data_IF_833998573802
#
_entry.id   IF_833998573802
#
_cell.length_a   1.000
_cell.length_b   1.000
_cell.length_c   1.000
_cell.angle_alpha   90.00
_cell.angle_beta   90.00
_cell.angle_gamma   90.00
#
_symmetry.space_group_name_H-M   'P 1'
#
loop_
_entity.id
_entity.type
_entity.pdbx_description
1 polymer ?
#
# COMPACT_ATOMS: atom_id res chain seq x y z
N UNK A 1 -25.11 4.77 -33.23
CA UNK A 1 -23.88 5.85 -33.09
C UNK A 1 -24.71 5.87 -31.71
N UNK A 2 -23.40 5.77 -30.96
CA UNK A 2 -23.62 5.76 -29.11
C UNK A 2 -23.59 7.37 -29.29
N UNK A 3 -23.82 8.51 -28.78
CA UNK A 3 -23.86 9.73 -28.31
C UNK A 3 -23.02 10.32 -27.29
N UNK A 4 -21.62 10.33 -27.69
CA UNK A 4 -20.57 10.94 -26.88
C UNK A 4 -21.28 12.09 -25.91
N UNK A 5 -20.86 11.16 -24.41
CA UNK A 5 -21.03 11.79 -23.20
C UNK A 5 -20.24 13.46 -23.52
N UNK A 6 -21.18 14.39 -23.14
CA UNK A 6 -20.15 15.67 -22.87
C UNK A 6 -19.34 15.63 -21.97
N UNK A 7 -18.38 16.38 -21.83
CA UNK A 7 -17.66 16.62 -20.63
C UNK A 7 -18.21 17.58 -19.39
N UNK A 8 -19.11 17.33 -19.04
CA UNK A 8 -20.16 18.43 -17.83
C UNK A 8 -21.22 17.99 -17.31
N UNK A 9 -20.43 16.75 -16.65
CA UNK A 9 -22.24 16.44 -15.42
C UNK A 9 -21.59 15.98 -14.17
N UNK A 10 -19.94 15.92 -14.16
CA UNK A 10 -19.64 15.50 -12.84
C UNK A 10 -20.22 16.52 -11.72
N UNK A 11 -21.01 16.42 -10.67
CA UNK A 11 -21.59 17.13 -9.46
C UNK A 11 -19.80 17.32 -8.99
N UNK A 12 -20.21 18.94 -8.70
CA UNK A 12 -18.90 19.40 -7.89
C UNK A 12 -18.79 18.69 -6.23
N UNK A 13 -17.58 17.94 -6.41
CA UNK A 13 -17.07 17.35 -5.46
C UNK A 13 -16.92 18.23 -3.56
N UNK A 14 -17.49 17.52 -3.39
CA UNK A 14 -16.65 18.19 -1.60
C UNK A 14 -15.19 18.53 -1.45
N UNK A 15 -14.76 19.34 -1.35
CA UNK A 15 -13.05 19.24 -1.05
C UNK A 15 -12.92 19.15 0.18
N UNK A 16 -11.97 18.05 0.19
CA UNK A 16 -11.32 17.61 1.47
C UNK A 16 -10.51 18.59 1.49
N UNK A 17 -10.87 18.90 3.01
CA UNK A 17 -9.68 19.66 3.81
C UNK A 17 -8.76 18.93 4.71
N UNK A 18 -7.42 18.60 4.36
CA UNK A 18 -5.97 18.43 5.07
C UNK A 18 -6.45 18.37 6.26
N UNK A 19 -6.24 17.64 7.14
CA UNK A 19 -6.36 18.11 9.12
C UNK A 19 -5.22 18.54 9.32
N UNK A 20 -5.38 19.41 10.58
CA UNK A 20 -3.95 20.45 11.03
C UNK A 20 -3.10 18.77 11.62
N UNK A 21 -1.69 18.69 11.47
CA UNK A 21 -1.07 18.29 12.28
C UNK A 21 -1.30 18.19 13.87
N UNK A 22 -1.05 17.19 14.33
CA UNK A 22 -0.94 16.93 15.64
C UNK A 22 -0.29 17.88 16.69
N UNK A 23 -0.76 18.80 17.94
CA UNK A 23 -0.02 19.03 18.76
C UNK A 23 0.45 18.35 19.69
N UNK A 24 0.41 16.96 20.04
CA UNK A 24 1.00 15.74 21.16
C UNK A 24 2.35 15.99 20.62
N UNK A 25 3.42 15.50 20.74
CA UNK A 25 4.82 14.98 21.38
C UNK A 25 3.85 13.23 21.38
N UNK A 26 4.79 12.64 20.16
CA UNK A 26 4.45 11.54 19.25
C UNK A 26 6.33 10.85 19.44
N UNK A 27 6.14 9.69 20.07
CA UNK A 27 7.72 9.00 19.57
C UNK A 27 7.58 8.41 18.04
N UNK A 28 8.07 10.00 17.42
CA UNK A 28 8.01 9.23 16.15
C UNK A 28 9.56 8.77 15.79
N UNK A 29 9.22 7.80 14.52
CA UNK A 29 10.48 7.38 14.07
C UNK A 29 11.25 8.30 12.76
N UNK A 30 12.18 8.10 12.57
CA UNK A 30 13.35 8.49 11.89
C UNK A 30 13.11 8.32 10.55
N UNK A 31 11.75 9.14 10.08
CA UNK A 31 11.83 8.87 8.38
C UNK A 31 12.54 9.57 7.53
N UNK A 32 13.20 9.04 7.13
CA UNK A 32 14.33 9.75 5.89
C UNK A 32 13.39 9.93 4.35
N UNK A 33 13.90 11.08 4.15
CA UNK A 33 13.35 12.05 2.99
C UNK A 33 14.51 12.11 1.58
N UNK A 34 13.31 11.41 0.71
CA UNK A 34 14.52 11.14 -0.24
C UNK A 34 13.91 11.88 -1.53
N UNK A 35 14.44 13.32 -2.14
CA UNK A 35 13.90 13.92 -3.54
C UNK A 35 14.15 13.34 -4.82
N UNK A 36 13.29 12.80 -5.17
CA UNK A 36 13.19 12.18 -6.56
C UNK A 36 13.35 13.14 -7.92
N UNK A 37 13.19 14.46 -7.15
CA UNK A 37 13.46 15.70 -8.17
C UNK A 37 14.97 15.44 -9.03
N UNK A 38 16.13 14.87 -8.02
CA UNK A 38 17.52 14.74 -8.47
C UNK A 38 17.78 13.40 -9.22
N UNK A 39 16.75 12.38 -9.24
CA UNK A 39 16.82 11.03 -9.76
C UNK A 39 17.83 11.41 -10.86
N UNK A 40 17.41 11.92 -12.11
CA UNK A 40 18.01 12.34 -13.32
C UNK A 40 19.41 12.92 -13.40
N UNK A 41 19.70 13.50 -11.98
CA UNK A 41 20.79 14.21 -11.92
C UNK A 41 22.31 13.70 -12.28
N UNK A 42 23.55 14.12 -12.83
CA UNK A 42 24.40 13.22 -12.55
C UNK A 42 24.85 12.63 -11.29
N UNK A 43 25.10 11.29 -10.74
CA UNK A 43 24.95 10.87 -9.42
C UNK A 43 23.67 10.97 -8.80
N UNK A 44 22.65 11.13 -9.06
CA UNK A 44 21.49 11.30 -8.57
C UNK A 44 21.51 9.90 -7.88
N UNK A 45 21.34 9.09 -8.96
CA UNK A 45 20.81 7.76 -8.72
C UNK A 45 21.45 6.92 -7.95
N UNK A 46 22.88 6.88 -8.04
CA UNK A 46 23.63 6.04 -6.91
C UNK A 46 23.35 6.87 -4.98
N UNK A 47 23.57 8.21 -5.24
CA UNK A 47 23.42 8.88 -3.67
C UNK A 47 21.74 8.75 -3.54
N UNK A 48 20.97 8.80 -3.76
CA UNK A 48 19.29 8.26 -3.44
C UNK A 48 19.50 6.46 -3.24
N UNK A 49 19.79 5.89 -3.86
CA UNK A 49 20.10 4.21 -3.45
C UNK A 49 20.64 4.32 -2.19
N UNK A 50 21.78 4.94 -2.08
CA UNK A 50 22.63 4.68 -0.84
C UNK A 50 21.46 5.37 0.56
N UNK A 51 20.60 6.76 0.11
CA UNK A 51 20.00 7.29 1.08
C UNK A 51 18.66 6.22 1.20
N UNK A 52 18.02 5.64 0.12
CA UNK A 52 17.27 4.65 0.09
C UNK A 52 17.62 3.41 0.99
N UNK A 53 18.78 2.47 1.07
CA UNK A 53 19.13 1.84 1.68
C UNK A 53 19.48 1.94 3.23
N UNK A 54 20.15 3.21 3.20
CA UNK A 54 20.00 3.58 4.63
C UNK A 54 18.70 3.45 5.56
N UNK A 55 17.34 3.72 4.81
CA UNK A 55 16.18 4.10 5.40
C UNK A 55 15.99 3.05 5.62
N UNK A 56 15.59 1.73 4.96
CA UNK A 56 15.16 0.30 4.71
C UNK A 56 16.27 -0.26 5.64
N UNK A 57 17.15 -0.39 6.12
CA UNK A 57 17.67 -1.11 7.12
C UNK A 57 17.51 -0.39 8.60
N UNK A 58 17.26 0.68 8.81
CA UNK A 58 17.05 1.42 9.70
C UNK A 58 15.86 1.63 10.09
N UNK A 59 14.57 1.53 9.73
CA UNK A 59 12.95 1.97 9.79
C UNK A 59 12.21 1.19 8.65
N UNK A 60 12.54 0.65 7.55
CA UNK A 60 11.80 -0.22 6.30
C UNK A 60 10.88 1.16 6.38
N UNK A 61 10.81 2.06 6.29
CA UNK A 61 10.36 3.08 5.29
C UNK A 61 11.10 4.11 5.84
N UNK A 62 10.32 5.20 4.28
CA UNK A 62 11.05 6.43 3.98
C UNK A 62 9.53 7.31 3.10
N UNK A 63 10.32 8.24 3.15
CA UNK A 63 9.43 9.57 2.17
C UNK A 63 10.05 9.69 1.16
N UNK A 64 9.22 9.76 0.41
CA UNK A 64 9.62 10.71 -1.37
C UNK A 64 8.81 11.74 -1.69
N UNK A 65 9.38 12.85 -1.95
CA UNK A 65 8.90 13.96 -2.63
C UNK A 65 9.80 14.11 -4.01
N UNK A 66 9.63 15.61 -4.54
CA UNK A 66 9.87 15.85 -5.48
C UNK A 66 9.60 14.62 -7.01
N UNK A 67 8.00 14.33 -6.91
CA UNK A 67 7.80 13.27 -7.83
C UNK A 67 6.83 13.60 -8.79
N UNK A 68 6.75 14.98 -8.76
CA UNK A 68 6.24 15.55 -9.82
C UNK A 68 4.51 15.87 -10.08
N UNK A 69 4.15 14.69 -9.09
CA UNK A 69 2.87 15.12 -8.66
C UNK A 69 2.61 16.81 -8.03
N UNK A 70 1.22 17.05 -8.36
CA UNK A 70 1.47 18.19 -8.14
C UNK A 70 0.27 18.39 -6.91
N UNK A 71 -0.04 19.08 -5.70
CA UNK A 71 -0.90 19.25 -4.58
C UNK A 71 -2.49 18.65 -5.07
N UNK A 72 -2.49 19.83 -5.87
CA UNK A 72 -3.27 19.45 -6.79
C UNK A 72 -4.29 18.09 -7.32
N UNK A 73 -3.26 17.35 -7.77
CA UNK A 73 -3.53 16.14 -8.52
C UNK A 73 -3.85 15.34 -7.21
N UNK A 74 -3.11 15.79 -6.20
CA UNK A 74 -3.17 14.53 -5.40
C UNK A 74 -4.46 14.81 -4.69
N UNK A 75 -4.94 15.90 -4.12
CA UNK A 75 -5.81 16.45 -3.62
C UNK A 75 -7.37 16.10 -3.83
N UNK A 76 -7.06 16.25 -5.52
CA UNK A 76 -8.50 15.63 -6.47
C UNK A 76 -9.05 14.52 -6.25
N UNK A 77 -7.65 13.66 -5.86
CA UNK A 77 -7.81 11.88 -5.45
C UNK A 77 -8.77 12.14 -4.04
N UNK A 78 -8.08 12.87 -2.68
CA UNK A 78 -9.22 12.77 -1.82
C UNK A 78 -10.37 13.25 -1.75
N UNK A 79 -10.70 14.66 -2.39
CA UNK A 79 -11.84 14.57 -2.95
C UNK A 79 -13.14 13.71 -3.88
N UNK A 80 -12.23 13.03 -4.23
CA UNK A 80 -13.22 11.49 -4.64
C UNK A 80 -13.39 10.51 -4.32
N UNK A 81 -12.31 10.33 -3.02
CA UNK A 81 -12.49 9.39 -2.42
C UNK A 81 -13.16 9.54 -1.09
N UNK A 82 -13.34 10.79 -0.53
CA UNK A 82 -13.89 11.40 0.45
C UNK A 82 -15.55 11.35 0.20
N UNK A 83 -15.66 11.86 -1.06
CA UNK A 83 -17.21 11.84 -1.96
C UNK A 83 -18.04 10.56 -1.70
N UNK A 84 -17.17 9.61 -2.18
CA UNK A 84 -17.61 7.92 -2.82
C UNK A 84 -17.69 7.50 -1.39
N UNK A 85 -17.12 7.89 -0.03
CA UNK A 85 -17.63 6.93 1.19
C UNK A 85 -18.21 8.09 1.62
N UNK A 86 -19.10 9.06 1.29
CA UNK A 86 -20.70 9.64 1.93
C UNK A 86 -21.57 9.57 1.47
N UNK A 87 -21.55 8.78 -0.36
CA UNK A 87 -22.76 8.17 -0.44
C UNK A 87 -23.35 7.06 0.46
N UNK A 88 -24.61 6.85 0.48
CA UNK A 88 -25.30 5.86 0.99
C UNK A 88 -25.29 4.22 1.16
N UNK A 89 -24.74 4.16 2.18
CA UNK A 89 -24.28 2.41 2.58
C UNK A 89 -24.60 0.94 1.66
N UNK A 90 -26.12 1.77 1.53
CA UNK A 90 -26.42 0.60 0.33
C UNK A 90 -26.02 0.84 -1.06
N UNK A 91 -25.81 1.45 -1.67
CA UNK A 91 -25.41 2.04 -2.86
C UNK A 91 -23.72 1.34 -2.94
N UNK A 92 -23.27 1.74 -1.93
CA UNK A 92 -21.74 1.39 -2.11
C UNK A 92 -21.25 0.12 -1.90
N UNK A 93 -22.28 -0.81 -0.87
CA UNK A 93 -22.36 -2.01 -0.47
C UNK A 93 -23.22 -2.98 -1.26
N UNK A 94 -23.13 -2.72 -2.51
CA UNK A 94 -23.67 -3.54 -3.65
C UNK A 94 -23.24 -5.21 -3.86
N UNK A 95 -23.37 -6.31 -4.10
CA UNK A 95 -22.58 -7.47 -4.34
C UNK A 95 -21.60 -7.38 -5.16
N UNK A 96 -22.05 -7.06 -6.39
CA UNK A 96 -20.99 -6.71 -7.52
C UNK A 96 -20.05 -5.78 -7.64
N UNK A 97 -20.05 -4.94 -6.62
CA UNK A 97 -18.94 -4.17 -6.26
C UNK A 97 -18.04 -4.54 -5.35
N UNK A 98 -18.18 -5.19 -4.47
CA UNK A 98 -17.62 -5.94 -3.15
C UNK A 98 -16.51 -6.68 -3.76
N UNK A 99 -15.60 -6.42 -2.86
CA UNK A 99 -14.43 -7.23 -3.12
C UNK A 99 -14.33 -9.01 -3.46
N UNK A 100 -13.93 -9.99 -3.85
CA UNK A 100 -14.20 -11.44 -3.96
C UNK A 100 -12.52 -11.92 -3.19
N UNK A 101 -12.83 -11.32 -1.81
CA UNK A 101 -11.95 -12.21 -1.07
C UNK A 101 -11.86 -13.85 -1.17
N UNK A 102 -12.86 -14.82 -1.56
CA UNK A 102 -12.42 -16.13 -1.56
C UNK A 102 -11.78 -16.41 -2.75
N UNK A 103 -11.88 -15.64 -4.27
CA UNK A 103 -10.87 -15.94 -4.96
C UNK A 103 -9.52 -15.35 -5.08
N UNK A 104 -9.27 -14.40 -3.83
CA UNK A 104 -8.06 -13.55 -3.26
C UNK A 104 -8.07 -11.93 -4.44
N UNK A 105 -9.62 -11.89 -4.86
CA UNK A 105 -9.65 -10.76 -5.65
C UNK A 105 -10.16 -9.65 -4.74
N UNK A 106 -9.25 -8.52 -4.52
CA UNK A 106 -9.23 -7.37 -3.67
C UNK A 106 -9.59 -6.20 -4.48
N UNK A 107 -10.10 -6.17 -5.43
CA UNK A 107 -10.00 -4.82 -6.29
C UNK A 107 -12.02 -4.57 -5.59
N UNK A 108 -12.81 -3.46 -6.11
CA UNK A 108 -13.53 -3.24 -5.86
C UNK A 108 -13.83 -2.68 -4.25
N UNK A 109 -14.78 -2.61 -3.75
CA UNK A 109 -15.35 -2.33 -1.88
C UNK A 109 -15.20 -3.25 -0.88
N UNK A 110 -14.17 -2.92 -0.17
CA UNK A 110 -14.30 -3.97 0.91
C UNK A 110 -15.05 -2.95 2.38
N UNK A 111 -16.13 -3.54 2.44
CA UNK A 111 -17.36 -2.90 3.28
C UNK A 111 -16.78 -2.73 5.09
N UNK A 112 -17.36 -1.65 5.59
CA UNK A 112 -16.75 -1.04 6.95
C UNK A 112 -17.97 -2.42 8.09
N UNK A 113 -16.77 -2.83 8.67
CA UNK A 113 -17.42 -3.83 10.00
C UNK A 113 -17.80 -4.72 9.12
N UNK A 114 -17.33 -5.49 8.66
CA UNK A 114 -16.60 -6.99 8.22
C UNK A 114 -16.33 -7.53 9.12
N UNK A 115 -15.67 -7.73 10.39
CA UNK A 115 -14.90 -8.11 11.17
C UNK A 115 -14.80 -7.94 12.47
N UNK A 116 -14.66 -8.51 12.99
CA UNK A 116 -14.37 -8.30 14.53
C UNK A 116 -12.88 -8.33 14.52
N UNK A 117 -12.41 -7.74 16.09
CA UNK A 117 -11.01 -7.11 15.91
C UNK A 117 -10.70 -7.57 17.10
N UNK A 118 -8.86 -8.37 17.55
CA UNK A 118 -8.69 -8.78 18.73
C UNK A 118 -9.81 -9.89 19.58
N UNK A 119 -10.30 -10.68 18.39
CA UNK A 119 -11.25 -11.82 19.41
C UNK A 119 -12.71 -11.20 20.12
N UNK A 120 -12.69 -9.88 20.33
CA UNK A 120 -13.85 -8.79 21.10
C UNK A 120 -14.73 -8.94 19.80
N UNK A 121 -15.98 -8.60 20.19
CA UNK A 121 -17.60 -8.05 19.51
C UNK A 121 -17.18 -6.44 18.56
N UNK A 122 -16.27 -5.56 18.90
CA UNK A 122 -16.17 -4.67 18.39
C UNK A 122 -15.48 -4.94 16.63
N UNK A 123 -16.23 -4.48 16.18
CA UNK A 123 -16.17 -4.40 14.44
C UNK A 123 -15.25 -3.38 14.00
N UNK A 124 -14.35 -4.18 12.76
CA UNK A 124 -13.26 -3.20 12.23
C UNK A 124 -14.21 -1.60 11.98
N UNK A 125 -13.11 -0.43 12.03
CA UNK A 125 -13.54 0.49 11.50
C UNK A 125 -13.70 1.09 10.35
N UNK A 126 -12.79 0.03 9.17
CA UNK A 126 -12.13 0.62 7.90
C UNK A 126 -12.93 0.38 6.68
N UNK A 127 -13.38 1.12 5.57
CA UNK A 127 -13.87 0.54 4.37
C UNK A 127 -12.75 1.28 3.86
N UNK A 128 -12.93 0.63 2.08
CA UNK A 128 -12.14 0.87 1.42
C UNK A 128 -12.57 0.06 -0.24
N UNK A 129 -11.94 1.22 -1.39
CA UNK A 129 -12.08 0.79 -2.60
C UNK A 129 -10.99 0.82 -3.21
N UNK A 130 -11.11 -0.51 -4.15
CA UNK A 130 -9.68 -0.70 -5.01
C UNK A 130 -9.92 -0.63 -6.45
N UNK A 131 -9.09 0.02 -6.55
CA UNK A 131 -9.39 0.56 -8.02
C UNK A 131 -8.34 -0.96 -8.96
N UNK A 132 -8.63 -1.30 -9.73
CA UNK A 132 -7.78 -2.24 -10.58
C UNK A 132 -7.04 -1.14 -11.45
N UNK A 133 -6.17 -1.67 -12.75
CA UNK A 133 -5.57 -0.67 -13.14
C UNK A 133 -6.65 -0.46 -14.80
N UNK A 134 -6.67 0.74 -15.55
CA UNK A 134 -7.61 1.14 -16.20
C UNK A 134 -6.42 0.03 -18.08
N UNK A 135 -6.39 -0.52 -17.73
CA UNK A 135 -5.97 -1.91 -19.19
C UNK A 135 -7.43 -2.64 -19.33
N UNK A 136 -7.17 -3.09 -20.68
CA UNK A 136 -8.33 -4.24 -21.28
C UNK A 136 -8.01 -5.09 -19.89
N UNK A 137 -7.05 -5.83 -19.67
CA UNK A 137 -7.23 -6.83 -19.30
C UNK A 137 -8.23 -6.71 -17.67
N UNK A 138 -8.84 -5.73 -17.48
CA UNK A 138 -9.22 -5.81 -16.15
C UNK A 138 -11.10 -4.84 -16.84
N UNK A 139 -10.60 -4.99 -18.16
CA UNK A 139 -12.41 -4.62 -18.58
C UNK A 139 -13.82 -5.04 -17.66
N UNK A 140 -13.59 -6.18 -17.62
CA UNK A 140 -14.44 -7.30 -17.01
C UNK A 140 -14.83 -6.79 -15.53
N UNK A 141 -13.76 -6.20 -14.46
CA UNK A 141 -13.85 -6.00 -13.54
C UNK A 141 -15.07 -5.10 -13.31
N UNK A 142 -16.14 -5.39 -12.34
CA UNK A 142 -16.96 -4.48 -11.90
C UNK A 142 -16.63 -2.95 -11.08
N UNK A 143 -16.67 -1.97 -11.59
CA UNK A 143 -16.50 -0.56 -10.99
C UNK A 143 -17.81 0.41 -10.23
N UNK A 144 -17.88 0.44 -10.24
CA UNK A 144 -18.96 1.60 -8.94
C UNK A 144 -19.33 2.74 -9.98
N UNK A 145 -20.32 3.07 -10.03
CA UNK A 145 -20.72 3.73 -11.35
C UNK A 145 -20.31 5.20 -11.00
N UNK A 146 -20.30 5.41 -9.45
CA UNK A 146 -19.67 6.88 -9.08
C UNK A 146 -18.37 7.30 -9.56
N UNK A 147 -17.46 6.47 -9.89
CA UNK A 147 -16.40 6.66 -10.22
C UNK A 147 -16.24 6.70 -11.90
N UNK A 148 -17.28 7.10 -12.55
CA UNK A 148 -17.17 6.98 -13.90
C UNK A 148 -16.88 8.30 -14.50
N UNK A 149 -17.39 9.59 -14.16
CA UNK A 149 -17.04 10.99 -14.11
C UNK A 149 -15.88 11.09 -14.02
N UNK A 150 -15.43 10.39 -13.00
CA UNK A 150 -13.83 11.08 -12.53
C UNK A 150 -12.87 9.95 -13.17
N UNK A 151 -12.90 8.93 -13.83
CA UNK A 151 -12.21 8.01 -14.13
C UNK A 151 -11.09 8.16 -14.96
N UNK A 152 -11.10 9.04 -16.11
CA UNK A 152 -9.74 9.91 -16.54
C UNK A 152 -8.55 10.19 -15.68
N UNK A 153 -9.25 11.33 -14.82
CA UNK A 153 -8.18 11.81 -13.75
C UNK A 153 -7.71 10.87 -12.98
N UNK A 154 -8.74 9.28 -11.98
CA UNK A 154 -8.04 8.22 -11.72
C UNK A 154 -7.02 7.41 -12.28
N UNK A 155 -7.21 7.33 -13.15
CA UNK A 155 -6.41 6.31 -14.50
C UNK A 155 -5.21 7.60 -14.08
N UNK A 156 -5.29 8.50 -14.90
CA UNK A 156 -4.14 9.26 -15.10
C UNK A 156 -3.23 9.91 -13.73
N UNK A 157 -3.70 9.93 -12.96
CA UNK A 157 -2.87 9.69 -11.23
C UNK A 157 -2.31 8.25 -10.92
N UNK A 158 -3.22 6.90 -11.14
CA UNK A 158 -3.04 5.90 -11.25
C UNK A 158 -1.70 5.46 -11.66
N UNK A 159 -1.68 5.60 -13.27
CA UNK A 159 -0.44 5.22 -14.16
C UNK A 159 0.82 6.28 -13.23
N UNK A 160 0.72 7.71 -13.30
CA UNK A 160 1.73 8.32 -12.63
C UNK A 160 2.77 8.07 -11.82
N UNK A 161 1.34 7.55 -10.79
CA UNK A 161 1.79 6.44 -9.13
C UNK A 161 2.81 5.72 -9.97
N UNK A 162 2.48 4.62 -10.53
CA UNK A 162 3.32 3.52 -10.96
C UNK A 162 4.82 4.24 -12.00
N UNK A 163 4.42 4.61 -12.83
CA UNK A 163 5.49 4.66 -13.75
C UNK A 163 6.35 6.09 -13.48
N UNK A 164 5.52 7.04 -12.79
CA UNK A 164 6.87 8.16 -12.04
C UNK A 164 7.03 8.26 -10.88
N UNK A 165 6.84 7.29 -9.71
CA UNK A 165 6.98 7.16 -8.51
C UNK A 165 7.47 6.38 -8.21
N UNK A 166 7.14 5.13 -8.33
CA UNK A 166 7.03 3.81 -8.08
C UNK A 166 8.40 2.97 -8.71
N UNK A 167 8.24 3.30 -10.11
CA UNK A 167 9.27 2.77 -10.78
C UNK A 167 10.84 3.04 -10.90
N UNK A 168 10.98 4.49 -10.32
CA UNK A 168 11.93 5.25 -9.78
C UNK A 168 12.28 4.17 -8.57
N UNK A 169 11.52 4.27 -7.95
CA UNK A 169 12.27 3.66 -6.47
C UNK A 169 12.68 2.42 -6.87
N UNK A 170 11.58 1.39 -7.66
CA UNK A 170 11.88 0.47 -8.06
C UNK A 170 13.15 -0.17 -8.73
N UNK A 171 13.68 1.34 -9.66
CA UNK A 171 15.46 1.39 -10.21
C UNK A 171 16.55 1.69 -8.75
N UNK A 172 15.69 2.48 -7.75
CA UNK A 172 16.94 2.01 -7.06
C UNK A 172 17.21 0.73 -5.74
N UNK A 173 16.32 0.32 -5.74
CA UNK A 173 16.11 -0.75 -5.04
C UNK A 173 17.03 -1.89 -6.22
N UNK A 174 16.79 -1.93 -7.66
CA UNK A 174 17.96 -2.66 -8.29
C UNK A 174 19.19 -1.95 -8.54
N UNK A 175 19.43 -0.63 -8.12
CA UNK A 175 20.93 -0.15 -8.10
C UNK A 175 21.43 -1.23 -6.79
N UNK A 176 20.73 -0.85 -5.80
CA UNK A 176 21.06 -1.45 -4.13
C UNK A 176 21.38 -2.86 -4.63
N UNK A 177 20.68 -3.74 -4.86
CA UNK A 177 21.18 -4.92 -5.19
C UNK A 177 21.79 -5.31 -6.23
N UNK A 178 22.79 -4.61 -7.06
CA UNK A 178 23.59 -4.34 -8.12
C UNK A 178 23.43 -5.30 -9.47
N UNK A 179 22.05 -4.89 -9.39
CA UNK A 179 20.87 -5.27 -10.79
C UNK A 179 21.23 -3.91 -11.78
N UNK A 180 20.65 -4.57 -12.69
CA UNK A 180 20.14 -3.71 -14.29
C UNK A 180 19.06 -2.71 -13.60
N UNK A 181 18.70 -1.81 -14.35
CA UNK A 181 18.05 -0.27 -13.38
C UNK A 181 16.63 -0.95 -13.42
N UNK A 182 16.29 -1.54 -14.96
CA UNK A 182 15.13 -1.93 -15.41
C UNK A 182 14.51 -3.44 -14.94
N UNK A 183 15.43 -3.91 -13.94
CA UNK A 183 15.25 -5.29 -13.11
C UNK A 183 14.13 -5.69 -12.57
N UNK A 184 13.01 -4.76 -11.65
CA UNK A 184 12.27 -4.92 -11.31
C UNK A 184 11.28 -4.07 -12.06
N UNK A 185 11.52 -3.01 -12.11
CA UNK A 185 10.70 -2.11 -13.43
C UNK A 185 10.18 -3.05 -14.37
N UNK A 186 11.10 -3.94 -15.41
CA UNK A 186 9.74 -4.73 -16.20
C UNK A 186 9.04 -5.74 -15.75
N UNK A 187 8.90 -6.08 -14.33
CA UNK A 187 7.99 -6.97 -14.06
C UNK A 187 6.69 -6.33 -13.00
N UNK A 188 6.77 -4.98 -13.57
CA UNK A 188 5.44 -4.11 -12.74
C UNK A 188 5.49 -2.78 -13.67
N UNK A 189 4.73 -2.88 -15.46
CA UNK A 189 4.62 -2.36 -16.21
C UNK A 189 3.11 -2.10 -15.97
N UNK A 190 2.24 -0.71 -16.36
CA UNK A 190 1.43 -0.32 -15.91
C UNK A 190 0.37 -1.13 -16.92
N UNK A 191 0.81 -1.72 -18.17
CA UNK A 191 -0.34 -2.09 -19.43
C UNK A 191 0.21 -3.62 -18.84
N UNK A 192 0.65 -4.09 -18.37
CA UNK A 192 1.03 -5.49 -17.96
C UNK A 192 -0.30 -6.33 -16.95
N UNK A 193 -0.66 -7.27 -17.01
CA UNK A 193 -1.60 -7.87 -15.54
C UNK A 193 -0.63 -7.81 -14.90
N UNK A 194 -1.53 -7.67 -13.52
CA UNK A 194 -0.94 -7.32 -12.18
C UNK A 194 -2.06 -7.45 -11.02
N UNK A 195 -1.56 -7.70 -9.93
CA UNK A 195 -2.64 -7.26 -8.85
C UNK A 195 -2.31 -5.44 -8.24
N UNK A 196 -1.62 -5.21 -8.92
CA UNK A 196 -1.60 -3.51 -8.44
C UNK A 196 -2.74 -2.85 -8.09
N UNK A 197 -3.23 -1.91 -7.47
CA UNK A 197 -4.24 -1.09 -7.43
C UNK A 197 -3.81 0.29 -6.57
N UNK A 198 -4.69 1.00 -7.42
CA UNK A 198 -5.11 2.38 -5.90
C UNK A 198 -5.85 2.37 -5.46
N UNK A 199 -5.71 2.71 -4.48
CA UNK A 199 -6.82 3.05 -2.58
C UNK A 199 -7.19 3.72 -1.99
N UNK A 200 -8.09 3.72 -2.59
CA UNK A 200 -8.84 5.03 -1.30
C UNK A 200 -9.47 4.16 0.44
N UNK A 201 -9.03 4.55 1.30
CA UNK A 201 -9.39 3.82 2.13
C UNK A 201 -9.47 4.93 3.36
N UNK A 202 -10.58 4.54 4.21
CA UNK A 202 -11.46 5.36 5.33
C UNK A 202 -11.30 5.06 6.41
N UNK A 203 -10.90 5.20 7.56
CA UNK A 203 -11.33 4.89 8.89
C UNK A 203 -12.19 5.83 9.55
N UNK A 204 -13.29 5.32 9.80
CA UNK A 204 -13.97 6.04 11.14
C UNK A 204 -13.88 6.10 12.55
N UNK A 205 -13.58 7.09 13.19
CA UNK A 205 -13.80 6.72 14.70
C UNK A 205 -14.63 6.46 15.33
N UNK A 206 -14.15 5.57 16.13
CA UNK A 206 -14.82 4.90 17.02
C UNK A 206 -14.94 5.73 18.73
N UNK A 207 -16.31 5.09 19.81
CA UNK A 207 -16.17 5.52 20.92
C UNK A 207 -14.85 5.16 21.42
N UNK A 208 -14.61 5.93 22.48
CA UNK A 208 -13.32 5.88 23.40
C UNK A 208 -13.27 4.12 23.91
N UNK A 209 -14.52 3.92 24.49
CA UNK A 209 -14.58 2.86 25.36
C UNK A 209 -14.78 1.85 24.26
N UNK A 210 -15.05 1.40 22.75
CA UNK A 210 -14.76 0.32 21.93
C UNK A 210 -13.04 0.55 21.56
N UNK A 211 -12.70 1.09 21.18
CA UNK A 211 -11.04 1.20 21.03
C UNK A 211 -10.62 0.78 21.96
N UNK A 212 -11.05 1.10 23.69
CA UNK A 212 -10.53 0.58 24.59
C UNK A 212 -9.93 -0.97 24.27
N UNK A 213 -11.37 -1.49 24.37
CA UNK A 213 -11.53 -3.05 23.94
C UNK A 213 -10.56 -3.82 23.34
N UNK A 214 -10.11 -2.55 22.35
CA UNK A 214 -8.87 -3.88 21.34
C UNK A 214 -7.94 -3.01 21.24
N UNK A 215 -7.28 -2.48 22.43
CA UNK A 215 -6.11 -1.60 22.56
C UNK A 215 -5.88 -0.79 21.45
N UNK A 216 -6.71 -0.23 21.29
CA UNK A 216 -6.71 1.25 20.32
C UNK A 216 -6.20 0.87 18.87
N UNK A 217 -6.50 -0.28 18.06
CA UNK A 217 -6.24 -0.87 17.02
C UNK A 217 -7.19 -0.64 16.20
N UNK A 218 -6.92 0.41 15.10
CA UNK A 218 -7.68 0.66 13.65
C UNK A 218 -7.14 -0.25 12.44
N UNK A 219 -6.15 -0.70 12.59
CA UNK A 219 -5.56 -1.81 11.57
C UNK A 219 -4.09 -2.58 12.67
N UNK A 220 -4.82 -4.07 12.32
CA UNK A 220 -4.20 -5.06 13.32
C UNK A 220 -2.74 -4.91 12.20
N UNK A 221 -1.74 -5.05 13.07
CA UNK A 221 0.13 -5.19 12.87
C UNK A 221 -0.15 -6.24 11.77
N UNK A 222 0.26 -6.21 10.49
CA UNK A 222 1.15 -6.37 9.52
C UNK A 222 2.10 -6.35 8.72
N UNK A 223 2.34 -7.06 7.75
CA UNK A 223 3.44 -6.33 6.52
C UNK A 223 2.25 -6.40 4.91
N UNK A 224 3.01 -5.44 4.26
CA UNK A 224 2.31 -5.31 2.71
C UNK A 224 2.63 -6.50 1.97
N UNK A 225 1.76 -7.27 1.48
CA UNK A 225 1.65 -8.29 0.06
C UNK A 225 3.18 -8.21 -0.48
N UNK A 226 2.99 -7.11 -1.02
CA UNK A 226 3.63 -6.70 -2.68
C UNK A 226 5.22 -6.47 -2.47
N UNK A 227 5.36 -5.47 -3.36
CA UNK A 227 6.96 -5.06 -3.43
C UNK A 227 7.04 -3.84 -2.79
N UNK A 228 6.30 -2.61 -3.15
CA UNK A 228 6.09 -1.76 -3.10
C UNK A 228 4.85 -0.86 -2.21
N UNK A 229 4.48 -0.19 -1.38
CA UNK A 229 3.26 0.55 -1.19
C UNK A 229 3.88 1.99 -1.45
N UNK A 230 3.22 2.51 -1.71
CA UNK A 230 3.37 4.47 -1.51
C UNK A 230 1.77 4.69 -1.07
N UNK A 231 2.00 6.00 0.12
CA UNK A 231 0.85 6.53 1.16
C UNK A 231 1.21 7.42 0.73
N UNK A 232 0.17 8.12 0.37
CA UNK A 232 0.57 9.70 0.10
C UNK A 232 0.07 10.48 1.55
N UNK A 233 0.85 11.40 1.91
CA UNK A 233 0.87 11.83 3.29
C UNK A 233 -0.56 12.57 3.61
N UNK A 234 -1.14 12.51 5.12
CA UNK A 234 -1.80 13.43 5.43
C UNK A 234 -1.23 13.29 7.04
N UNK A 235 -1.98 14.27 7.09
CA UNK A 235 -1.77 14.66 9.12
C UNK A 235 -2.40 14.36 10.41
N UNK A 236 -3.20 13.53 10.27
CA UNK A 236 -4.24 12.33 11.08
C UNK A 236 -2.80 11.26 11.64
N UNK A 237 -2.17 11.72 12.28
CA UNK A 237 -1.24 10.42 13.37
C UNK A 237 -2.09 9.20 13.80
N UNK A 238 -1.39 8.20 13.51
CA UNK A 238 -1.91 6.71 13.49
C UNK A 238 -1.45 5.47 13.13
N UNK A 239 -0.62 5.66 11.95
CA UNK A 239 0.24 4.91 11.64
C UNK A 239 1.51 4.69 12.07
N UNK A 240 1.99 3.85 13.04
CA UNK A 240 2.98 2.93 13.63
C UNK A 240 3.90 1.75 13.06
N UNK A 241 5.32 2.03 12.85
CA UNK A 241 5.89 0.73 12.40
C UNK A 241 6.58 0.62 13.61
N UNK A 242 7.33 -1.15 13.52
CA UNK A 242 8.13 -1.65 14.59
C UNK A 242 8.98 -1.79 14.05
N UNK A 243 9.82 -0.77 15.22
CA UNK A 243 11.47 -0.84 15.01
C UNK A 243 12.18 -2.08 15.39
N UNK A 244 13.93 -2.16 14.82
CA UNK A 244 14.38 -3.22 15.25
C UNK A 244 14.58 -3.57 16.30
N UNK A 245 13.99 -2.77 17.25
CA UNK A 245 14.04 -2.70 18.77
C UNK A 245 13.08 -3.34 19.33
N UNK A 246 12.41 -3.65 18.45
CA UNK A 246 10.76 -3.88 18.74
C UNK A 246 9.81 -2.74 19.35
N UNK A 247 10.06 -1.73 19.32
CA UNK A 247 9.53 -0.64 19.92
C UNK A 247 8.41 0.03 18.74
N UNK A 248 7.42 0.36 19.14
CA UNK A 248 6.27 1.00 18.04
C UNK A 248 6.39 2.37 18.18
N UNK A 249 6.64 3.09 16.64
CA UNK A 249 7.19 4.58 16.47
C UNK A 249 6.05 4.82 15.40
N UNK A 250 5.58 6.20 15.87
CA UNK A 250 4.69 7.21 14.75
C UNK A 250 5.45 7.33 13.14
N UNK A 251 4.67 7.55 12.35
CA UNK A 251 4.78 7.68 11.19
C UNK A 251 4.66 9.24 10.84
N UNK A 252 5.95 10.53 11.11
CA UNK A 252 5.47 11.74 10.89
C UNK A 252 5.10 11.89 10.03
N UNK A 253 4.07 12.38 9.60
CA UNK A 253 3.47 13.17 8.45
C UNK A 253 4.16 14.19 7.75
N UNK A 254 4.48 14.36 6.49
CA UNK A 254 5.34 14.60 5.37
C UNK A 254 5.10 15.50 4.19
N UNK A 255 5.03 16.96 4.57
CA UNK A 255 4.19 17.46 3.43
C UNK A 255 4.56 17.61 2.08
N UNK A 256 3.99 17.01 1.14
CA UNK A 256 4.03 16.80 -0.22
C UNK A 256 4.76 15.56 -0.24
N UNK A 257 5.07 14.94 1.02
CA UNK A 257 5.50 13.15 0.49
C UNK A 257 4.92 12.30 0.76
N UNK A 258 5.11 11.57 0.09
CA UNK A 258 4.71 9.83 -0.33
C UNK A 258 5.46 9.26 0.69
N UNK A 259 4.81 8.57 1.52
CA UNK A 259 5.15 7.17 2.69
C UNK A 259 5.33 6.04 2.16
N UNK A 260 6.79 5.65 1.60
CA UNK A 260 6.77 4.12 0.82
C UNK A 260 7.29 3.43 2.03
N UNK A 261 7.20 1.85 1.88
CA UNK A 261 7.30 0.52 2.95
C UNK A 261 7.36 -0.15 1.72
N UNK A 262 8.69 -1.21 2.37
CA UNK A 262 8.90 -2.28 1.33
C UNK A 262 8.14 -3.65 1.19
N UNK A 263 7.41 -3.91 0.42
CA UNK A 263 6.56 -5.46 1.10
C UNK A 263 7.09 -6.74 0.45
N UNK A 264 6.64 -7.53 0.90
CA UNK A 264 7.29 -8.94 1.32
C UNK A 264 7.79 -9.67 -0.19
N UNK A 265 6.85 -9.26 -1.19
CA UNK A 265 7.49 -9.76 -2.29
C UNK A 265 8.89 -9.42 -2.60
N UNK A 266 9.21 -8.06 -2.44
CA UNK A 266 10.68 -7.63 -2.12
C UNK A 266 11.26 -7.86 -1.43
N UNK A 267 10.95 -8.23 -0.18
CA UNK A 267 12.10 -8.74 0.86
C UNK A 267 12.21 -10.26 0.38
N UNK A 268 11.58 -11.12 -0.40
CA UNK A 268 11.44 -11.92 -0.73
C UNK A 268 12.72 -12.16 -2.02
N UNK A 269 12.56 -11.42 -3.08
CA UNK A 269 13.16 -10.81 -3.80
C UNK A 269 14.95 -10.83 -3.46
N UNK A 270 15.20 -9.72 -2.19
CA UNK A 270 16.02 -9.75 -1.78
C UNK A 270 16.77 -10.88 -1.06
N UNK A 271 15.98 -12.05 -0.45
CA UNK A 271 16.91 -13.11 0.34
C UNK A 271 16.79 -12.41 2.07
N UNK A 272 15.52 -11.42 2.33
CA UNK A 272 15.66 -10.60 3.52
C UNK A 272 16.18 -9.62 3.69
N UNK A 273 17.30 -9.32 2.28
CA UNK A 273 18.12 -8.11 2.86
C UNK A 273 17.00 -6.70 2.77
N UNK A 274 16.29 -6.50 2.33
CA UNK A 274 15.14 -5.61 2.14
C UNK A 274 14.28 -6.26 3.20
N UNK A 275 14.15 -5.39 3.91
CA UNK A 275 12.78 -6.49 5.12
C UNK A 275 11.77 -5.52 4.62
N UNK A 276 10.94 -5.75 4.84
CA UNK A 276 9.25 -5.95 4.96
C UNK A 276 9.00 -5.54 6.22
N UNK A 277 8.45 -4.43 6.75
CA UNK A 277 8.50 -3.99 8.07
C UNK A 277 7.38 -4.18 8.54
N UNK A 278 6.72 -4.64 9.55
CA UNK A 278 5.58 -4.78 10.66
C UNK A 278 5.09 -2.91 11.01
N UNK A 279 3.89 -3.25 10.28
CA UNK A 279 3.14 -1.74 10.33
C UNK A 279 1.80 -2.07 11.07
N UNK A 280 1.36 -0.96 11.90
CA UNK A 280 -0.38 -0.97 12.14
C UNK A 280 -0.87 0.34 12.37
N UNK A 281 -2.03 0.43 12.37
CA UNK A 281 -2.81 1.62 12.75
C UNK A 281 -3.39 1.71 13.80
N UNK A 282 -3.45 2.70 14.77
CA UNK A 282 -3.29 2.77 16.43
C UNK A 282 -4.76 4.19 15.89
N UNK A 283 -6.06 4.27 17.16
CA UNK A 283 -6.34 5.72 17.36
C UNK A 283 -5.70 6.64 17.38
N UNK A 284 -5.98 7.67 16.69
CA UNK A 284 -5.69 9.19 16.63
C UNK A 284 -5.20 9.85 18.01
N UNK A 285 -4.57 10.86 17.90
CA UNK A 285 -4.11 11.64 19.26
C UNK A 285 -5.10 12.49 19.47
N UNK A 286 -5.84 12.96 21.03
CA UNK A 286 -7.39 13.59 21.01
C UNK A 286 -7.29 14.70 20.20
N UNK A 287 -6.63 15.68 19.73
CA UNK A 287 -6.59 16.71 18.78
C UNK A 287 -6.66 16.20 17.25
N UNK A 288 -7.39 14.89 17.45
CA UNK A 288 -7.61 14.62 15.63
C UNK A 288 -8.72 13.37 15.82
N UNK A 289 -9.51 12.85 16.97
CA UNK A 289 -10.15 12.67 17.19
C UNK A 289 -11.22 12.68 16.39
N UNK A 290 -11.71 13.77 15.77
CA UNK A 290 -12.92 14.57 15.47
C UNK A 290 -13.30 14.44 13.95
N UNK A 291 -12.63 13.56 13.46
CA UNK A 291 -12.55 13.20 11.94
C UNK A 291 -12.25 12.17 11.28
N UNK A 292 -12.61 12.01 10.29
CA UNK A 292 -12.49 10.48 9.18
C UNK A 292 -10.44 10.68 9.15
N UNK A 293 -10.02 9.49 9.14
CA UNK A 293 -8.63 9.43 8.30
C UNK A 293 -8.74 8.91 7.24
N UNK A 294 -8.87 9.24 5.92
CA UNK A 294 -8.76 8.98 5.12
C UNK A 294 -7.13 8.87 4.31
N UNK A 295 -7.12 7.61 4.26
CA UNK A 295 -5.96 7.29 3.40
C UNK A 295 -5.74 7.21 1.49
N UNK A 296 -4.81 7.53 1.12
CA UNK A 296 -4.37 7.47 -0.39
C UNK A 296 -3.55 6.31 -0.52
N UNK A 297 -3.41 5.31 -0.85
CA UNK A 297 -2.84 4.74 -1.56
C UNK A 297 -2.16 4.21 -2.78
N UNK A 298 -1.11 3.66 -3.28
CA UNK A 298 -0.98 2.79 -4.40
C UNK A 298 -0.11 1.34 -3.93
N UNK A 299 -0.62 0.21 -4.43
CA UNK A 299 -0.08 -1.06 -3.57
C UNK A 299 0.79 -1.61 -4.94
N UNK A 300 2.19 -1.17 -4.94
CA UNK A 300 2.77 -2.26 -6.02
C UNK A 300 2.96 -3.45 -6.06
N UNK A 301 2.27 -4.11 -7.22
CA UNK A 301 2.05 -6.10 -6.61
C UNK A 301 3.41 -6.65 -8.18
N UNK A 302 3.98 -7.51 -7.82
CA UNK A 302 4.60 -8.32 -9.18
C UNK A 302 3.70 -8.71 -10.08
N UNK A 303 3.65 -8.52 -11.26
CA UNK A 303 2.81 -8.40 -12.44
C UNK A 303 2.64 -10.49 -12.92
N UNK A 304 1.53 -10.69 -13.00
CA UNK A 304 1.13 -11.84 -12.87
C UNK A 304 1.98 -13.11 -13.26
N UNK A 305 2.62 -13.36 -14.36
CA UNK A 305 3.91 -14.19 -14.60
C UNK A 305 5.21 -14.08 -14.09
N UNK A 306 5.47 -13.04 -13.00
CA UNK A 306 6.74 -12.74 -12.50
C UNK A 306 6.97 -13.73 -11.56
N UNK A 307 7.99 -14.39 -11.56
CA UNK A 307 8.27 -15.30 -10.60
C UNK A 307 8.96 -15.02 -9.35
N UNK A 308 8.30 -15.23 -8.30
CA UNK A 308 8.78 -15.03 -6.84
C UNK A 308 9.58 -16.11 -6.65
N UNK A 309 11.12 -15.73 -6.63
CA UNK A 309 12.12 -16.30 -6.42
C UNK A 309 13.14 -15.19 -5.84
N UNK A 310 14.27 -15.42 -5.23
CA UNK A 310 15.56 -14.99 -4.81
C UNK A 310 16.24 -14.22 -6.41
N UNK A 311 16.08 -12.70 -6.51
CA UNK A 311 16.86 -12.53 -7.58
C UNK A 311 18.01 -12.51 -7.91
N UNK A 312 18.60 -12.76 -8.77
CA UNK A 312 20.26 -12.88 -9.04
C UNK A 312 21.34 -11.88 -8.57
N UNK A 313 21.21 -11.22 -7.97
CA UNK A 313 22.47 -10.05 -7.83
C UNK A 313 23.67 -10.33 -7.31
N UNK A 314 24.42 -9.77 -7.61
CA UNK A 314 26.03 -9.38 -7.23
C UNK A 314 25.98 -9.36 -5.78
N UNK A 315 25.45 -8.73 -5.05
CA UNK A 315 25.20 -8.00 -3.70
C UNK A 315 25.15 -9.06 -3.16
N UNK A 316 23.59 -9.88 -2.84
CA UNK A 316 23.24 -10.93 -2.22
C UNK A 316 24.02 -12.20 -2.82
N UNK A 317 24.54 -12.65 -3.91
CA UNK A 317 25.92 -13.53 -3.72
C UNK A 317 26.88 -13.30 -3.00
N UNK A 318 27.79 -11.92 -2.66
CA UNK A 318 28.39 -11.77 -1.95
C UNK A 318 28.67 -11.83 -0.52
N UNK A 319 27.42 -11.34 0.01
CA UNK A 319 26.62 -11.83 1.12
C UNK A 319 26.36 -13.06 1.62
N UNK A 320 26.81 -13.93 0.84
CA UNK A 320 26.08 -15.33 1.31
C UNK A 320 24.60 -15.50 1.37
N UNK A 321 23.58 -14.94 0.69
CA UNK A 321 22.13 -14.63 1.06
C UNK A 321 21.41 -15.55 0.09
N UNK A 322 22.11 -15.70 -1.01
CA UNK A 322 21.95 -16.56 -2.46
C UNK A 322 23.05 -17.85 -2.46
N UNK A 323 22.41 -18.96 -2.96
CA UNK A 323 23.71 -19.94 -3.17
C UNK A 323 23.69 -20.09 -4.66
N UNK A 324 24.44 -20.82 -5.58
CA UNK A 324 24.82 -21.22 -6.47
C UNK A 324 23.71 -22.09 -7.39
N UNK A 325 23.64 -22.89 -6.54
CA UNK A 325 22.01 -23.59 -7.09
C UNK A 325 20.89 -23.46 -6.18
N UNK A 326 20.35 -22.64 -6.89
CA UNK A 326 18.65 -22.65 -6.51
C UNK A 326 17.75 -23.12 -7.68
N UNK A 327 17.96 -24.29 -7.60
CA UNK A 327 16.98 -25.17 -8.49
C UNK A 327 16.73 -26.35 -7.71
N UNK A 328 15.49 -26.82 -7.29
CA UNK A 328 14.34 -27.43 -8.09
C UNK A 328 13.07 -27.32 -7.75
N UNK A 329 12.71 -26.24 -7.48
CA UNK A 329 11.42 -25.57 -7.17
C UNK A 329 10.63 -24.69 -8.25
N UNK A 330 9.73 -25.04 -9.24
CA UNK A 330 8.58 -24.03 -9.69
C UNK A 330 8.32 -22.82 -8.87
N UNK A 331 9.12 -21.59 -9.49
CA UNK A 331 8.89 -20.63 -8.81
C UNK A 331 7.03 -19.97 -8.33
N UNK A 332 6.69 -19.63 -7.56
CA UNK A 332 5.08 -19.26 -7.37
C UNK A 332 5.39 -17.79 -8.14
N UNK A 333 4.15 -17.57 -8.88
CA UNK A 333 3.86 -16.95 -9.89
C UNK A 333 2.79 -15.54 -9.01
N UNK A 334 3.28 -14.59 -9.27
CA UNK A 334 3.04 -12.94 -8.93
C UNK A 334 1.55 -13.12 -8.86
N UNK A 335 0.55 -13.79 -9.56
CA UNK A 335 -1.33 -13.55 -9.59
C UNK A 335 -1.61 -14.50 -8.41
N UNK A 336 -0.69 -15.67 -8.22
CA UNK A 336 -0.80 -16.68 -7.27
C UNK A 336 -0.28 -16.58 -6.21
N UNK A 337 0.38 -16.08 -5.89
CA UNK A 337 1.32 -15.35 -4.48
C UNK A 337 0.21 -14.56 -3.83
N UNK A 338 0.03 -13.27 -4.70
CA UNK A 338 -0.98 -12.25 -4.05
C UNK A 338 -2.18 -12.63 -4.26
N UNK A 339 -2.91 -13.47 -4.78
CA UNK A 339 -4.19 -13.75 -4.43
C UNK A 339 -4.45 -14.99 -3.35
N UNK A 340 -3.31 -15.71 -3.02
CA UNK A 340 -3.11 -17.04 -2.03
C UNK A 340 -2.88 -15.75 -0.57
N UNK A 341 -1.77 -14.32 -0.67
CA UNK A 341 -2.18 -14.01 0.23
C UNK A 341 -3.45 -13.21 1.01
N UNK A 342 -3.99 -12.61 -0.17
CA UNK A 342 -5.48 -12.33 0.10
C UNK A 342 -6.34 -12.86 0.48
N UNK A 343 -6.65 -14.52 -0.17
CA UNK A 343 -7.36 -15.15 0.81
C UNK A 343 -6.72 -15.80 2.16
N UNK A 344 -5.42 -15.73 2.53
CA UNK A 344 -5.30 -15.66 3.67
C UNK A 344 -5.27 -14.78 4.75
N UNK A 345 -5.27 -13.54 4.41
CA UNK A 345 -5.58 -12.20 5.06
C UNK A 345 -6.73 -11.77 5.29
N UNK A 346 -7.83 -12.29 3.89
CA UNK A 346 -9.39 -11.93 4.51
C UNK A 346 -10.11 -13.27 4.65
N UNK A 347 -9.19 -14.45 5.17
CA UNK A 347 -9.88 -16.18 5.29
C UNK A 347 -10.94 -16.06 7.01
N UNK A 348 -10.13 -14.67 7.84
CA UNK A 348 -11.35 -15.08 8.99
C UNK A 348 -12.40 -13.87 9.05
N UNK A 349 -13.25 -14.37 9.92
CA UNK A 349 -14.32 -13.41 10.23
C UNK A 349 -13.91 -12.63 11.24
N UNK A 350 -12.35 -12.64 12.36
CA UNK A 350 -11.49 -11.92 12.97
C UNK A 350 -10.26 -11.49 13.16
N UNK A 351 -10.13 -10.22 13.20
CA UNK A 351 -8.64 -10.05 13.35
C UNK A 351 -8.26 -9.81 14.36
N UNK A 352 -7.50 -10.94 14.54
CA UNK A 352 -7.52 -11.46 15.87
C UNK A 352 -5.98 -11.38 15.87
N UNK A 353 -5.04 -11.94 17.23
CA UNK A 353 -3.36 -12.02 16.97
C UNK A 353 -3.24 -13.19 16.38
N UNK A 354 -2.17 -13.05 14.77
CA UNK A 354 -1.66 -14.04 14.48
C UNK A 354 0.10 -14.61 14.69
N UNK A 355 0.41 -14.32 15.91
CA UNK A 355 1.98 -14.04 15.74
C UNK A 355 1.83 -16.07 16.14
N UNK A 356 2.95 -16.22 14.75
CA UNK A 356 3.76 -17.56 15.23
C UNK A 356 2.87 -18.25 13.58
N UNK A 357 2.19 -18.02 13.39
CA UNK A 357 0.88 -18.39 12.14
C UNK A 357 1.78 -18.22 11.06
N UNK A 358 2.07 -19.41 10.24
CA UNK A 358 2.78 -19.84 9.04
C UNK A 358 1.20 -19.61 7.93
N UNK A 359 1.77 -18.51 6.98
CA UNK A 359 1.54 -18.60 5.25
C UNK A 359 2.32 -19.30 4.57
N UNK A 360 2.31 -20.31 3.81
CA UNK A 360 2.90 -20.81 2.69
C UNK A 360 1.98 -21.05 1.27
N UNK A 361 2.53 -20.69 0.13
CA UNK A 361 2.32 -20.87 -1.24
C UNK A 361 3.39 -21.25 -1.46
N UNK A 362 3.25 -22.27 -2.13
CA UNK A 362 4.27 -23.56 -3.17
C UNK A 362 5.67 -22.87 -2.25
N UNK A 363 6.77 -22.76 -2.30
CA UNK A 363 8.11 -22.86 -1.47
C UNK A 363 8.31 -21.42 -0.71
N UNK A 364 6.79 -20.99 -1.08
CA UNK A 364 7.30 -19.55 -0.63
C UNK A 364 6.80 -19.67 1.12
N UNK A 365 7.49 -19.47 2.38
CA UNK A 365 7.00 -19.43 4.06
C UNK A 365 6.96 -17.85 4.62
N UNK A 366 5.98 -17.03 4.67
CA UNK A 366 6.01 -15.99 5.55
C UNK A 366 5.43 -15.96 7.25
N UNK A 367 6.21 -15.96 8.61
CA UNK A 367 5.74 -15.94 9.62
C UNK A 367 5.22 -14.56 9.43
N UNK A 368 3.77 -14.47 10.47
CA UNK A 368 2.94 -13.45 11.04
C UNK A 368 4.21 -13.34 12.39
N UNK A 369 4.97 -12.25 12.58
CA UNK A 369 5.35 -11.88 13.63
C UNK A 369 5.21 -10.81 14.70
N UNK A 370 3.56 -10.35 13.80
CA UNK A 370 2.96 -9.20 14.31
C UNK A 370 2.39 -9.49 15.29
N UNK A 371 2.02 -8.44 16.63
CA UNK A 371 1.84 -8.87 17.95
C UNK A 371 0.77 -7.57 18.13
#
# INVERSE_FOLDING_TARGET
MPTALSPSEALPLPKWHRPAKTTYDLPWADIKVLDLSTFDAPGGKEKLAEELRDAVHNTGFFSVTGTGLTDEEVQRQYDIGQAFFAIPHGDKAQPQYKCDFANGNYFGYRELGERTVRGTEVRDNVESYNHAKFTPHYAGETRHPFFEPYRPEIEAFSRRALEGVASRVLELFAIILELPGDFFVRGHRYDDPSDDHLRYMLYHPRPEAEDAKVENTWARAHTDFGSLTLLWSQNVAGLQIKTTSGEWRYVPPVDGGIICNVGDTLDFWSASYLKSTTHRVVRPPPDQLGGNRLGLFYFVRPGDDVDIKPAPSPLLKRLGLVGENQEDAAPVKGLEYVRARVKDYHNSKDYGDRKGQKFRVGNLEIVDEAT
#
